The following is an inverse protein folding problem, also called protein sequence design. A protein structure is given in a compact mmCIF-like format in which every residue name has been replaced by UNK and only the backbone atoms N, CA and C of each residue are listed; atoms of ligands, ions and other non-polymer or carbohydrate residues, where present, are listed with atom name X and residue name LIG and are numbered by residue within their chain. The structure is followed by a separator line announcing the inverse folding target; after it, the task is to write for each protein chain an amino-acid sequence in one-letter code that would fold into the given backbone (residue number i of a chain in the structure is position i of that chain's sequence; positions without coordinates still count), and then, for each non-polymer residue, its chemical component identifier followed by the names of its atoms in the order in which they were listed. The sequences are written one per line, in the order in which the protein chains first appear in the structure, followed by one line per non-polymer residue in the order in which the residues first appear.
data_IF_979605671628
#
_entry.id   IF_979605671628
#
_cell.length_a   1.000
_cell.length_b   1.000
_cell.length_c   1.000
_cell.angle_alpha   90.00
_cell.angle_beta   90.00
_cell.angle_gamma   90.00
#
_symmetry.space_group_name_H-M   'P 1'
#
loop_
_entity.id
_entity.type
_entity.pdbx_description
1 polymer ?
#
# COMPACT_ATOMS: atom_id res chain seq x y z
N UNK A 1 17.13 -48.20 -6.92
CA UNK A 1 15.94 -47.16 -6.92
C UNK A 1 15.81 -45.93 -6.38
N UNK A 2 16.63 -44.65 -7.26
CA UNK A 2 16.05 -43.63 -6.38
C UNK A 2 14.56 -43.05 -7.29
N UNK A 3 13.61 -42.85 -6.34
CA UNK A 3 12.59 -42.25 -6.92
C UNK A 3 12.78 -40.70 -6.22
N UNK A 4 13.24 -39.91 -7.10
CA UNK A 4 13.22 -38.34 -7.31
C UNK A 4 12.08 -37.95 -7.37
N UNK A 5 11.14 -38.04 -6.19
CA UNK A 5 9.57 -37.02 -6.14
C UNK A 5 9.80 -35.86 -5.97
N UNK A 6 9.98 -35.15 -7.23
CA UNK A 6 9.45 -33.64 -7.44
C UNK A 6 8.78 -33.01 -6.57
N UNK A 7 10.08 -32.05 -6.22
CA UNK A 7 9.31 -31.31 -5.20
C UNK A 7 8.00 -30.52 -5.94
N UNK A 8 6.60 -30.56 -5.22
CA UNK A 8 5.62 -29.66 -5.36
C UNK A 8 6.01 -28.83 -4.70
N UNK A 9 6.75 -27.23 -5.07
CA UNK A 9 6.39 -26.09 -4.30
C UNK A 9 4.87 -25.59 -4.50
N UNK A 10 4.81 -26.12 -3.56
CA UNK A 10 3.18 -25.71 -2.85
C UNK A 10 2.62 -24.17 -3.39
N UNK A 11 1.60 -23.89 -4.32
CA UNK A 11 1.54 -22.69 -4.64
C UNK A 11 1.29 -21.66 -3.32
N UNK A 12 1.89 -21.27 -2.45
CA UNK A 12 2.25 -20.42 -1.36
C UNK A 12 1.05 -19.05 -1.71
N UNK A 13 -0.32 -19.36 -1.22
CA UNK A 13 -1.36 -18.29 -1.60
C UNK A 13 -1.39 -18.04 -0.26
N UNK A 14 -1.70 -16.42 0.26
CA UNK A 14 -2.78 -16.08 1.22
C UNK A 14 -3.76 -15.88 1.28
N UNK A 15 -4.51 -15.99 2.41
CA UNK A 15 -5.77 -15.66 2.67
C UNK A 15 -5.88 -14.14 2.70
N UNK A 16 -6.48 -13.00 1.61
CA UNK A 16 -7.02 -12.25 1.92
C UNK A 16 -6.76 -11.04 3.29
N UNK A 17 -7.34 -11.52 3.94
CA UNK A 17 -7.37 -10.89 5.40
C UNK A 17 -5.73 -11.77 6.64
N UNK A 18 -4.76 -11.52 6.50
CA UNK A 18 -3.77 -12.32 7.13
C UNK A 18 -3.79 -11.35 8.31
N UNK A 19 -3.21 -12.49 9.62
CA UNK A 19 -3.54 -11.76 10.73
C UNK A 19 -1.86 -12.32 11.25
N UNK A 20 -1.12 -12.53 10.49
CA UNK A 20 0.38 -12.91 10.81
C UNK A 20 1.34 -12.03 9.65
N UNK A 21 2.54 -11.70 9.71
CA UNK A 21 2.79 -11.42 8.48
C UNK A 21 3.96 -12.89 8.12
N UNK A 22 3.87 -13.46 7.16
CA UNK A 22 4.34 -14.52 6.66
C UNK A 22 6.06 -14.60 6.85
N UNK A 23 6.75 -15.45 7.27
CA UNK A 23 8.09 -15.38 7.05
C UNK A 23 8.82 -14.93 5.78
N UNK A 24 8.23 -15.48 4.54
CA UNK A 24 8.45 -15.01 3.26
C UNK A 24 8.45 -13.89 2.85
N UNK A 25 6.94 -13.30 3.71
CA UNK A 25 7.12 -11.54 3.37
C UNK A 25 7.95 -10.37 4.45
N UNK A 26 8.64 -11.20 5.95
CA UNK A 26 9.85 -10.82 6.05
C UNK A 26 10.77 -10.81 5.47
N UNK A 27 11.40 -11.80 5.30
CA UNK A 27 12.31 -11.63 4.30
C UNK A 27 12.59 -10.97 3.16
N UNK A 28 11.43 -10.35 2.38
CA UNK A 28 11.61 -9.38 1.41
C UNK A 28 11.46 -7.86 1.72
N UNK A 29 10.60 -7.69 3.18
CA UNK A 29 10.49 -6.62 3.89
C UNK A 29 11.99 -6.35 4.68
N UNK A 30 12.63 -7.45 5.17
CA UNK A 30 14.31 -6.71 5.47
C UNK A 30 15.38 -6.57 3.96
N UNK A 31 15.25 -7.60 3.42
CA UNK A 31 16.08 -7.17 1.90
C UNK A 31 16.07 -5.45 1.56
N UNK A 32 14.52 -5.52 1.23
CA UNK A 32 14.29 -3.80 0.45
C UNK A 32 14.48 -2.90 1.48
N UNK A 33 13.91 -2.68 3.02
CA UNK A 33 13.80 -2.18 4.15
C UNK A 33 14.63 -1.82 5.23
N UNK A 34 15.71 -2.66 5.25
CA UNK A 34 16.82 -2.84 6.34
C UNK A 34 17.32 -1.19 6.24
N UNK A 35 17.72 -0.72 5.29
CA UNK A 35 18.60 0.64 5.35
C UNK A 35 17.62 1.55 5.88
N UNK A 36 15.94 1.36 5.61
CA UNK A 36 14.86 2.38 6.08
C UNK A 36 14.55 2.33 7.57
N UNK A 37 14.93 0.74 8.12
CA UNK A 37 14.57 0.44 9.66
C UNK A 37 15.33 1.60 10.62
N UNK A 38 17.17 1.90 10.27
CA UNK A 38 17.76 2.55 10.96
C UNK A 38 17.57 3.74 10.86
N UNK A 39 16.54 4.55 10.05
CA UNK A 39 16.69 6.05 9.38
C UNK A 39 15.03 6.43 9.58
N UNK A 40 13.99 5.23 9.97
CA UNK A 40 13.02 5.79 9.28
C UNK A 40 12.45 7.05 10.28
N UNK A 41 12.49 7.34 11.26
CA UNK A 41 12.40 8.73 12.42
C UNK A 41 12.71 9.24 11.64
N UNK A 42 14.34 9.12 11.24
CA UNK A 42 14.62 11.04 9.79
C UNK A 42 13.74 11.29 9.30
N UNK A 43 13.48 10.30 8.17
CA UNK A 43 12.66 10.36 6.87
C UNK A 43 11.66 10.76 7.25
N UNK A 44 10.98 10.47 7.81
CA UNK A 44 9.69 10.76 8.92
C UNK A 44 9.17 12.67 9.17
N UNK A 45 10.10 12.60 9.75
CA UNK A 45 10.76 13.88 10.11
C UNK A 45 10.93 15.28 9.17
N UNK A 46 12.19 14.32 7.86
CA UNK A 46 12.26 15.38 6.70
C UNK A 46 10.78 15.54 6.38
N UNK A 47 10.06 14.67 5.82
CA UNK A 47 8.78 14.66 4.95
C UNK A 47 7.65 15.52 5.61
N UNK A 48 8.01 15.67 7.10
CA UNK A 48 6.95 16.05 7.89
C UNK A 48 7.14 17.69 7.32
N UNK A 49 8.43 18.40 7.91
CA UNK A 49 9.08 19.81 7.85
C UNK A 49 8.60 19.89 6.27
N UNK A 50 8.93 19.06 5.09
CA UNK A 50 8.38 19.32 3.67
C UNK A 50 6.87 19.68 4.04
N UNK A 51 6.39 18.93 4.15
CA UNK A 51 4.69 19.34 4.17
C UNK A 51 4.36 20.77 5.05
N UNK A 52 4.92 20.92 6.32
CA UNK A 52 4.66 22.02 7.04
C UNK A 52 4.78 23.62 5.93
N UNK A 53 5.44 23.48 4.90
CA UNK A 53 5.76 24.59 4.24
C UNK A 53 4.44 24.78 3.32
N UNK A 54 3.98 23.94 3.03
CA UNK A 54 2.58 23.74 2.01
C UNK A 54 1.21 23.95 2.33
N UNK A 55 0.82 25.33 1.42
CA UNK A 55 -0.65 25.69 1.61
C UNK A 55 -1.93 24.25 1.66
N UNK A 56 -1.13 23.49 0.68
CA UNK A 56 -2.50 22.60 0.56
C UNK A 56 -2.37 21.49 1.74
N UNK A 57 -1.09 21.01 2.51
CA UNK A 57 -1.37 20.80 4.05
C UNK A 57 -1.46 21.29 5.09
N UNK A 58 -1.45 22.63 5.10
CA UNK A 58 -1.95 23.28 5.93
C UNK A 58 -3.08 22.71 7.23
N UNK A 59 -2.96 22.75 8.42
CA UNK A 59 -3.75 22.13 9.11
C UNK A 59 -4.28 21.01 9.17
N UNK A 60 -3.63 19.91 8.32
CA UNK A 60 -3.26 18.30 8.50
C UNK A 60 -2.84 17.78 9.41
N UNK A 61 -2.69 17.27 10.15
CA UNK A 61 -2.28 16.38 10.93
C UNK A 61 -2.03 14.84 10.08
N UNK A 62 -0.80 14.47 10.12
CA UNK A 62 -0.60 13.33 9.11
C UNK A 62 -0.34 12.42 9.77
N UNK A 63 -0.96 11.39 10.04
CA UNK A 63 -0.80 9.62 11.02
C UNK A 63 0.70 9.33 10.53
N UNK A 64 1.38 8.63 11.34
CA UNK A 64 2.66 7.74 10.63
C UNK A 64 2.62 7.23 10.02
N UNK A 65 1.42 6.31 9.94
CA UNK A 65 1.47 4.99 9.42
C UNK A 65 1.11 5.72 7.37
N UNK A 66 0.22 6.74 7.71
CA UNK A 66 0.02 7.09 6.04
C UNK A 66 1.13 7.62 5.58
N UNK A 67 2.18 8.40 6.38
CA UNK A 67 3.69 8.89 6.10
C UNK A 67 4.66 7.69 5.59
N UNK A 68 4.72 6.97 6.16
CA UNK A 68 5.33 5.28 6.50
C UNK A 68 4.91 4.68 5.13
N UNK A 69 3.87 4.82 4.52
CA UNK A 69 3.23 4.24 3.47
C UNK A 69 4.03 4.62 2.26
N UNK A 70 3.90 6.20 2.50
CA UNK A 70 4.16 7.08 1.43
C UNK A 70 5.96 7.15 1.01
N UNK A 71 6.30 6.79 2.01
CA UNK A 71 7.87 6.89 1.96
C UNK A 71 8.42 5.02 1.52
N UNK A 72 7.54 4.23 2.25
CA UNK A 72 8.00 2.69 1.97
C UNK A 72 7.77 2.62 0.53
N UNK A 73 6.31 2.70 0.11
CA UNK A 73 5.93 2.82 -1.84
C UNK A 73 6.86 3.73 -3.04
N UNK A 74 7.52 4.40 -1.97
CA UNK A 74 8.83 5.50 -3.03
C UNK A 74 10.56 4.59 -2.72
N UNK A 75 10.21 3.67 -2.10
CA UNK A 75 11.62 3.19 -1.68
C UNK A 75 12.64 4.20 -0.59
N UNK A 76 11.88 4.79 0.28
CA UNK A 76 12.65 6.07 1.17
C UNK A 76 12.85 7.26 0.80
N UNK A 77 12.58 7.18 -1.15
CA UNK A 77 12.91 8.57 -1.89
C UNK A 77 12.31 9.68 -1.36
N UNK A 78 12.32 10.82 -0.58
CA UNK A 78 11.67 11.59 0.08
C UNK A 78 11.11 12.63 -0.99
N UNK A 79 11.81 13.21 -1.92
CA UNK A 79 11.19 13.95 -3.08
C UNK A 79 10.01 13.08 -3.92
N UNK A 80 10.27 12.01 -3.60
CA UNK A 80 9.09 11.33 -4.34
C UNK A 80 7.96 11.06 -3.82
N UNK A 81 8.07 11.11 -2.66
CA UNK A 81 7.05 10.32 -1.48
C UNK A 81 6.33 11.87 -1.30
N UNK A 82 7.09 12.83 -1.28
CA UNK A 82 6.41 14.35 -1.50
C UNK A 82 5.63 14.16 -2.51
N UNK A 83 6.08 14.37 -3.50
CA UNK A 83 5.05 14.27 -4.68
C UNK A 83 4.09 13.22 -4.76
N UNK A 84 4.41 12.57 -4.02
CA UNK A 84 3.05 11.47 -4.63
C UNK A 84 1.77 12.11 -3.28
N UNK A 85 2.12 12.68 -2.00
CA UNK A 85 1.42 13.15 -1.38
C UNK A 85 0.99 14.40 -1.71
N UNK A 86 1.39 15.19 -2.37
CA UNK A 86 0.94 16.22 -3.36
C UNK A 86 0.30 16.40 -4.13
N UNK A 87 0.68 15.20 -5.36
CA UNK A 87 -0.53 14.53 -6.60
C UNK A 87 -1.94 13.84 -5.16
N UNK A 88 -1.62 13.35 -4.30
CA UNK A 88 -2.90 12.80 -3.93
C UNK A 88 -3.73 13.67 -3.46
N UNK A 89 -2.92 14.53 -2.84
CA UNK A 89 -3.77 16.51 -2.41
C UNK A 89 -4.87 16.73 -3.69
N UNK A 90 -3.72 17.20 -4.87
CA UNK A 90 -4.45 17.55 -6.02
C UNK A 90 -5.42 16.84 -6.56
N UNK A 91 -5.47 15.37 -6.31
CA UNK A 91 -6.49 14.94 -6.95
C UNK A 91 -7.85 14.48 -5.98
N UNK A 92 -7.44 14.94 -4.86
CA UNK A 92 -8.88 15.02 -3.79
C UNK A 92 -9.57 16.17 -4.16
N UNK A 93 -8.57 17.41 -4.13
CA UNK A 93 -8.90 18.78 -4.54
C UNK A 93 -9.69 18.91 -5.93
N UNK A 94 -9.50 17.93 -7.00
CA UNK A 94 -10.24 18.48 -8.37
C UNK A 94 -10.92 17.49 -8.51
N UNK A 95 -11.15 16.54 -8.06
CA UNK A 95 -12.08 15.32 -7.85
C UNK A 95 -12.57 14.79 -7.07
N UNK A 96 -12.84 15.85 -5.56
CA UNK A 96 -13.60 16.28 -4.48
C UNK A 96 -15.17 14.97 -4.53
N UNK A 97 -15.20 15.07 -5.63
CA UNK A 97 -16.81 14.33 -6.29
C UNK A 97 -17.06 12.82 -5.29
N UNK A 98 -15.53 12.09 -5.88
CA UNK A 98 -15.17 10.81 -5.24
C UNK A 98 -14.90 10.68 -3.79
N UNK A 99 -14.86 11.59 -2.75
CA UNK A 99 -14.20 11.46 -1.48
C UNK A 99 -15.24 12.50 -0.51
N UNK A 100 -16.03 12.64 -1.31
CA UNK A 100 -17.32 13.09 -0.06
C UNK A 100 -17.65 12.09 0.45
N UNK A 101 -18.82 12.45 1.11
CA UNK A 101 -19.58 10.94 2.49
C UNK A 101 -20.39 10.41 1.37
N UNK A 102 -20.06 9.79 0.28
CA UNK A 102 -20.94 8.84 -0.71
C UNK A 102 -21.34 7.92 0.49
N UNK A 103 -22.72 7.47 1.18
CA UNK A 103 -23.33 6.79 1.09
C UNK A 103 -23.12 5.36 0.15
N UNK A 104 -21.94 4.65 0.05
CA UNK A 104 -21.67 3.62 -0.75
C UNK A 104 -22.79 2.07 -0.73
N UNK A 105 -23.69 2.04 -1.01
CA UNK A 105 -24.22 0.54 -0.62
C UNK A 105 -23.99 -0.02 -1.75
N UNK A 106 -22.62 -0.75 -1.16
CA UNK A 106 -22.16 -1.83 -1.67
C UNK A 106 -23.04 -3.33 -2.77
N UNK A 107 -24.34 -3.22 -1.83
CA UNK A 107 -25.26 -3.97 -2.62
C UNK A 107 -25.57 -3.65 -3.90
N UNK A 108 -25.94 -2.32 -3.69
CA UNK A 108 -26.32 -1.58 -5.04
C UNK A 108 -25.55 -1.16 -6.05
N UNK A 109 -24.17 -0.96 -5.42
CA UNK A 109 -23.59 -0.52 -6.77
C UNK A 109 -23.08 -1.07 -8.18
N UNK A 110 -23.39 -1.03 -8.96
CA UNK A 110 -23.48 -2.07 -10.09
C UNK A 110 -21.57 -2.23 -10.47
N UNK A 111 -20.37 -1.56 -9.91
CA UNK A 111 -19.54 -1.56 -9.83
C UNK A 111 -18.86 -2.69 -9.14
N UNK A 112 -19.27 -3.15 -8.15
CA UNK A 112 -19.50 -4.65 -8.02
C UNK A 112 -19.61 -5.97 -8.43
N UNK A 113 -20.00 -5.83 -9.97
CA UNK A 113 -20.38 -6.62 -10.79
C UNK A 113 -18.82 -6.69 -12.35
N UNK A 114 -18.19 -5.60 -11.81
CA UNK A 114 -17.31 -5.18 -12.41
C UNK A 114 -15.77 -5.00 -11.87
N UNK A 115 -16.08 -5.25 -10.62
CA UNK A 115 -14.24 -5.28 -10.01
C UNK A 115 -14.85 -6.79 -9.09
N UNK A 116 -13.74 -7.49 -9.18
CA UNK A 116 -13.74 -8.21 -7.76
C UNK A 116 -12.64 -8.71 -7.37
N UNK A 117 -12.25 -8.61 -5.71
CA UNK A 117 -11.37 -8.44 -5.50
C UNK A 117 -11.23 -10.32 -5.20
N UNK A 118 -10.23 -10.74 -5.64
CA UNK A 118 -9.72 -12.41 -5.02
C UNK A 118 -9.56 -12.61 -3.83
N UNK A 119 -10.25 -13.57 -3.16
CA UNK A 119 -9.77 -14.12 -1.59
C UNK A 119 -8.59 -14.53 -1.62
N UNK A 120 -7.75 -15.08 -2.30
CA UNK A 120 -6.07 -15.12 -1.98
C UNK A 120 -5.64 -14.07 -2.83
N UNK A 121 -4.53 -13.88 -1.77
CA UNK A 121 -3.46 -13.62 -2.29
C UNK A 121 -2.33 -13.92 -2.77
N UNK A 122 -1.46 -12.82 -3.85
CA UNK A 122 -0.38 -13.97 -4.43
C UNK A 122 0.76 -14.38 -3.53
N UNK A 123 1.74 -15.14 -3.85
CA UNK A 123 3.32 -15.36 -2.74
C UNK A 123 4.16 -14.17 -2.56
N UNK A 124 3.52 -12.98 -3.21
CA UNK A 124 4.25 -11.92 -2.71
C UNK A 124 3.61 -10.78 -1.76
N UNK A 125 2.52 -11.14 -1.32
CA UNK A 125 1.72 -10.73 -0.38
C UNK A 125 0.49 -9.69 -1.32
N UNK A 126 0.59 -9.77 -2.46
CA UNK A 126 -0.26 -9.20 -2.99
C UNK A 126 -1.46 -9.48 -3.45
N UNK A 127 -2.53 -8.18 -3.25
CA UNK A 127 -4.19 -8.55 -3.58
C UNK A 127 -4.28 -8.53 -5.16
N UNK A 128 -5.21 -9.72 -5.56
CA UNK A 128 -5.35 -9.83 -6.76
C UNK A 128 -6.54 -9.27 -7.13
N UNK A 129 -6.74 -8.20 -8.39
CA UNK A 129 -8.36 -7.62 -8.72
C UNK A 129 -8.46 -7.95 -9.89
N UNK A 130 -9.66 -8.57 -10.20
CA UNK A 130 -10.12 -8.81 -11.49
C UNK A 130 -11.13 -7.31 -11.78
N UNK A 131 -10.78 -7.01 -13.01
CA UNK A 131 -11.16 -5.90 -13.98
C UNK A 131 -12.23 -7.05 -15.12
N UNK A 132 -13.81 -7.29 -14.85
CA UNK A 132 -14.76 -7.83 -16.38
C UNK A 132 -14.65 -6.14 -16.46
N UNK A 133 -14.43 -6.19 -17.96
CA UNK A 133 -14.80 -5.39 -18.83
C UNK A 133 -15.61 -5.44 -19.93
#
# INVERSE_FOLDING_TARGET
MEEISNGIIENETYPLVIRHIPESMHTKYERHFRQAGENDQKYLQELREMLKGKKLSTDIEFEDDFLRLCLASNNYKIDKAFSKIQNFFHLRINHSYFFHNIKFDFTQNPAYRFITILPLRRKDGSVTVLGEL
#
